data_IF_279057450818
#
_entry.id   IF_279057450818
#
_cell.length_a   1.000
_cell.length_b   1.000
_cell.length_c   1.000
_cell.angle_alpha   90.00
_cell.angle_beta   90.00
_cell.angle_gamma   90.00
#
_symmetry.space_group_name_H-M   'P 1'
#
loop_
_entity.id
_entity.type
_entity.pdbx_description
1 polymer ?
2 branched ?
3 non-polymer ?
4 non-polymer ?
5 water ?
#
# COMPACT_ATOMS: atom_id res chain seq x y z
N UNK A 5 16.51 -4.31 3.75
CA UNK A 5 15.91 -5.04 4.91
C UNK A 5 14.45 -5.41 4.62
N UNK A 6 13.64 -4.43 4.22
CA UNK A 6 12.27 -4.65 3.80
C UNK A 6 11.23 -4.56 4.89
N UNK A 7 10.41 -5.61 4.97
CA UNK A 7 9.36 -5.74 5.96
C UNK A 7 8.00 -5.82 5.31
N UNK A 8 7.13 -6.66 5.86
CA UNK A 8 5.75 -6.72 5.40
C UNK A 8 4.97 -5.51 5.92
N UNK A 9 3.83 -5.24 5.29
CA UNK A 9 2.90 -4.20 5.71
C UNK A 9 1.58 -4.92 5.90
N UNK A 10 1.25 -5.24 7.14
CA UNK A 10 0.10 -6.08 7.39
C UNK A 10 -1.11 -5.29 7.90
N UNK A 11 -2.25 -5.57 7.29
CA UNK A 11 -3.50 -4.92 7.64
C UNK A 11 -3.99 -5.40 8.99
N UNK A 12 -4.29 -4.46 9.87
CA UNK A 12 -4.78 -4.79 11.21
C UNK A 12 -6.15 -5.47 11.18
N UNK A 13 -7.07 -4.92 10.40
CA UNK A 13 -8.43 -5.43 10.35
C UNK A 13 -8.52 -6.83 9.76
N UNK A 14 -7.69 -7.10 8.75
CA UNK A 14 -7.69 -8.38 8.02
C UNK A 14 -6.67 -9.41 8.51
N UNK A 15 -5.61 -8.93 9.16
CA UNK A 15 -4.42 -9.73 9.44
C UNK A 15 -3.70 -10.24 8.19
N UNK A 16 -4.00 -9.64 7.04
CA UNK A 16 -3.40 -10.04 5.76
C UNK A 16 -2.46 -8.94 5.28
N UNK A 17 -1.49 -9.33 4.46
CA UNK A 17 -0.42 -8.43 4.05
C UNK A 17 -0.67 -7.73 2.72
N UNK A 18 -0.08 -6.55 2.60
CA UNK A 18 -0.07 -5.79 1.38
C UNK A 18 0.75 -6.58 0.34
N UNK A 19 0.10 -7.00 -0.73
CA UNK A 19 0.64 -8.03 -1.64
C UNK A 19 0.53 -7.58 -3.10
N UNK A 20 1.63 -7.68 -3.86
CA UNK A 20 1.60 -7.42 -5.29
C UNK A 20 1.14 -8.70 -5.98
N UNK A 21 -0.03 -8.66 -6.62
CA UNK A 21 -0.59 -9.82 -7.32
C UNK A 21 0.40 -10.55 -8.22
N UNK A 22 0.57 -11.84 -7.94
CA UNK A 22 1.40 -12.74 -8.74
C UNK A 22 2.87 -12.35 -8.82
N UNK A 23 3.32 -11.54 -7.86
CA UNK A 23 4.66 -10.98 -7.91
C UNK A 23 4.93 -10.29 -9.24
N UNK A 24 3.88 -9.71 -9.82
CA UNK A 24 4.01 -8.97 -11.07
C UNK A 24 4.88 -7.74 -10.83
N UNK A 25 5.60 -7.31 -11.87
CA UNK A 25 6.32 -6.04 -11.86
C UNK A 25 5.66 -5.03 -12.79
N UNK A 26 4.50 -5.38 -13.34
CA UNK A 26 3.81 -4.57 -14.34
C UNK A 26 3.19 -3.31 -13.76
N UNK A 27 3.58 -2.18 -14.34
CA UNK A 27 2.97 -0.89 -14.07
C UNK A 27 1.46 -1.00 -14.05
N UNK A 28 0.83 -0.40 -13.04
CA UNK A 28 -0.61 -0.36 -12.97
C UNK A 28 -1.26 -1.50 -12.22
N UNK A 29 -0.50 -2.51 -11.84
CA UNK A 29 -1.06 -3.64 -11.10
C UNK A 29 -1.59 -3.15 -9.75
N UNK A 30 -2.88 -3.33 -9.51
CA UNK A 30 -3.49 -2.86 -8.27
C UNK A 30 -3.10 -3.76 -7.09
N UNK A 31 -2.81 -3.13 -5.95
CA UNK A 31 -2.48 -3.87 -4.74
C UNK A 31 -3.66 -4.60 -4.13
N UNK A 32 -3.35 -5.66 -3.40
CA UNK A 32 -4.36 -6.48 -2.73
C UNK A 32 -3.89 -6.87 -1.33
N UNK A 33 -4.82 -7.42 -0.54
CA UNK A 33 -4.49 -8.14 0.68
C UNK A 33 -4.23 -9.60 0.31
N UNK A 34 -3.26 -10.22 0.97
CA UNK A 34 -3.09 -11.68 0.89
C UNK A 34 -2.47 -12.24 2.15
N UNK A 35 -2.85 -13.47 2.49
CA UNK A 35 -2.22 -14.20 3.58
C UNK A 35 -0.71 -13.97 3.56
N UNK A 36 -0.17 -13.60 4.71
CA UNK A 36 1.23 -13.21 4.80
C UNK A 36 2.16 -14.38 4.56
N UNK A 37 3.19 -14.14 3.77
CA UNK A 37 4.23 -15.13 3.54
C UNK A 37 5.56 -14.44 3.22
N UNK A 38 6.61 -15.23 3.07
CA UNK A 38 7.99 -14.71 3.02
C UNK A 38 8.47 -14.07 1.70
N UNK A 39 7.63 -14.06 0.67
CA UNK A 39 8.02 -13.66 -0.68
C UNK A 39 8.35 -12.18 -0.90
N UNK A 40 8.99 -11.88 -2.03
CA UNK A 40 9.39 -10.51 -2.34
C UNK A 40 8.23 -9.59 -2.67
N UNK A 41 7.11 -10.16 -3.11
CA UNK A 41 5.93 -9.36 -3.44
C UNK A 41 5.14 -8.88 -2.21
N UNK A 42 5.65 -9.19 -1.02
CA UNK A 42 5.08 -8.68 0.23
C UNK A 42 6.10 -7.91 1.07
N UNK A 43 7.29 -7.69 0.51
CA UNK A 43 8.37 -6.96 1.17
C UNK A 43 8.40 -5.51 0.70
N UNK A 44 8.23 -4.59 1.64
CA UNK A 44 8.20 -3.16 1.35
C UNK A 44 9.28 -2.42 2.12
N UNK A 45 10.09 -1.64 1.41
CA UNK A 45 11.15 -0.85 2.02
C UNK A 45 10.78 0.64 2.00
N UNK A 46 10.71 1.25 3.18
CA UNK A 46 10.51 2.69 3.27
C UNK A 46 11.82 3.41 2.95
N UNK A 47 11.75 4.50 2.20
CA UNK A 47 12.94 5.27 1.86
C UNK A 47 12.83 6.69 2.41
N UNK A 48 13.96 7.38 2.44
CA UNK A 48 14.02 8.77 2.89
C UNK A 48 13.19 9.70 2.01
N UNK A 49 13.02 9.32 0.74
CA UNK A 49 12.20 10.08 -0.20
C UNK A 49 10.69 9.89 0.01
N UNK A 50 10.31 9.08 1.00
CA UNK A 50 8.92 8.91 1.38
C UNK A 50 8.24 7.74 0.68
N UNK A 51 9.03 6.96 -0.05
CA UNK A 51 8.49 5.85 -0.84
C UNK A 51 8.26 4.59 -0.02
N UNK A 52 7.46 3.69 -0.60
CA UNK A 52 7.36 2.30 -0.16
C UNK A 52 7.71 1.46 -1.38
N UNK A 53 8.94 0.96 -1.40
CA UNK A 53 9.49 0.25 -2.55
C UNK A 53 9.38 -1.26 -2.43
N UNK A 54 9.14 -1.89 -3.58
CA UNK A 54 9.09 -3.33 -3.71
C UNK A 54 9.94 -3.75 -4.90
N UNK A 55 10.66 -4.87 -4.76
CA UNK A 55 11.56 -5.40 -5.79
C UNK A 55 12.78 -4.52 -6.10
N UNK A 56 12.96 -3.45 -5.32
CA UNK A 56 14.03 -2.51 -5.53
C UNK A 56 13.58 -1.24 -6.23
N UNK A 57 12.97 -1.41 -7.40
CA UNK A 57 12.69 -0.31 -8.32
C UNK A 57 11.23 0.10 -8.47
N UNK A 58 10.31 -0.66 -7.89
CA UNK A 58 8.89 -0.37 -8.04
C UNK A 58 8.38 0.30 -6.78
N UNK A 59 7.39 1.18 -6.94
CA UNK A 59 6.88 2.01 -5.86
C UNK A 59 5.40 1.81 -5.68
N UNK A 60 4.96 1.88 -4.42
CA UNK A 60 3.55 2.03 -4.11
C UNK A 60 3.11 3.39 -4.66
N UNK A 61 2.04 3.39 -5.43
CA UNK A 61 1.71 4.52 -6.29
C UNK A 61 0.20 4.74 -6.34
N UNK A 62 -0.22 5.96 -6.04
CA UNK A 62 -1.62 6.36 -6.11
C UNK A 62 -1.92 6.87 -7.51
N UNK A 63 -2.94 6.29 -8.12
CA UNK A 63 -3.40 6.68 -9.43
C UNK A 63 -4.49 7.73 -9.25
N UNK A 64 -4.09 8.91 -8.81
CA UNK A 64 -5.01 10.01 -8.64
C UNK A 64 -5.08 10.45 -7.19
N UNK A 65 -5.93 11.43 -6.94
CA UNK A 65 -6.07 12.02 -5.62
C UNK A 65 -7.50 11.94 -5.08
N UNK A 66 -8.37 11.22 -5.79
CA UNK A 66 -9.78 11.12 -5.42
C UNK A 66 -10.06 9.87 -4.62
N UNK A 67 -11.18 9.89 -3.90
CA UNK A 67 -11.69 8.71 -3.24
C UNK A 67 -11.88 7.59 -4.24
N UNK A 68 -11.42 6.41 -3.87
CA UNK A 68 -11.52 5.25 -4.73
C UNK A 68 -10.43 5.14 -5.77
N UNK A 69 -9.45 6.05 -5.75
CA UNK A 69 -8.33 5.97 -6.68
C UNK A 69 -7.58 4.67 -6.42
N UNK A 70 -7.19 3.99 -7.49
CA UNK A 70 -6.44 2.74 -7.38
C UNK A 70 -5.08 2.98 -6.73
N UNK A 71 -4.67 2.07 -5.86
CA UNK A 71 -3.29 2.03 -5.40
C UNK A 71 -2.64 0.86 -6.12
N UNK A 72 -1.50 1.14 -6.73
CA UNK A 72 -0.88 0.22 -7.68
C UNK A 72 0.62 0.21 -7.47
N UNK A 73 1.30 -0.72 -8.13
CA UNK A 73 2.75 -0.58 -8.27
C UNK A 73 3.02 0.20 -9.55
N UNK A 74 4.15 0.88 -9.55
CA UNK A 74 4.62 1.63 -10.69
C UNK A 74 6.11 1.82 -10.56
N UNK A 75 6.80 1.91 -11.70
CA UNK A 75 8.20 2.26 -11.68
C UNK A 75 8.40 3.50 -10.80
N UNK A 76 9.38 3.46 -9.90
CA UNK A 76 9.66 4.63 -9.05
C UNK A 76 10.18 5.77 -9.90
N UNK A 77 9.66 6.98 -9.68
CA UNK A 77 10.11 8.13 -10.46
C UNK A 77 10.24 9.46 -9.73
N UNK A 78 9.84 9.51 -8.46
CA UNK A 78 9.97 10.71 -7.66
C UNK A 78 8.67 11.47 -7.46
N UNK A 79 7.58 10.96 -8.02
CA UNK A 79 6.30 11.65 -7.93
C UNK A 79 5.75 11.70 -6.52
N UNK A 80 5.00 12.74 -6.20
CA UNK A 80 4.43 12.90 -4.85
C UNK A 80 3.34 11.87 -4.57
N UNK A 81 2.75 11.35 -5.64
CA UNK A 81 1.77 10.27 -5.53
C UNK A 81 2.44 8.93 -5.23
N UNK A 82 3.77 8.93 -5.16
CA UNK A 82 4.54 7.75 -4.75
C UNK A 82 5.17 7.98 -3.38
N UNK A 83 4.71 9.03 -2.69
CA UNK A 83 5.19 9.35 -1.35
C UNK A 83 4.08 9.11 -0.32
N UNK A 84 4.48 8.55 0.81
CA UNK A 84 3.56 8.10 1.84
C UNK A 84 4.14 8.41 3.20
N UNK A 85 3.26 8.76 4.12
CA UNK A 85 3.64 9.02 5.49
C UNK A 85 2.97 7.93 6.30
N UNK A 86 3.77 7.10 6.95
CA UNK A 86 3.23 5.97 7.71
C UNK A 86 3.11 7.02 9.37
N UNK A 87 1.85 7.04 9.79
CA UNK A 87 1.43 7.89 10.91
C UNK A 87 2.11 6.68 12.20
N UNK A 88 1.87 7.28 13.36
CA UNK A 88 2.15 6.63 14.62
C UNK A 88 1.01 5.69 14.99
N UNK A 89 -0.18 5.88 14.41
CA UNK A 89 -1.31 4.96 14.62
C UNK A 89 -1.48 3.89 13.53
N UNK A 90 -0.53 3.81 12.60
CA UNK A 90 -0.58 2.81 11.55
C UNK A 90 -1.34 3.19 10.29
N UNK A 91 -1.70 4.46 10.16
CA UNK A 91 -2.35 4.92 8.94
C UNK A 91 -1.26 5.23 7.92
N UNK A 92 -1.52 4.94 6.65
CA UNK A 92 -0.56 5.21 5.59
C UNK A 92 -1.18 6.25 4.67
N UNK A 93 -0.72 7.48 4.80
CA UNK A 93 -1.34 8.62 4.13
C UNK A 93 -0.55 9.00 2.89
N UNK A 94 -1.25 9.21 1.77
CA UNK A 94 -0.61 9.65 0.54
C UNK A 94 -0.30 11.13 0.63
N UNK A 95 0.94 11.50 0.33
CA UNK A 95 1.38 12.88 0.52
C UNK A 95 0.69 13.83 -0.44
N UNK A 96 0.55 13.42 -1.70
CA UNK A 96 -0.13 14.25 -2.67
C UNK A 96 -1.63 14.44 -2.38
N UNK A 97 -2.30 13.37 -1.95
CA UNK A 97 -3.76 13.35 -1.88
C UNK A 97 -4.31 13.71 -0.50
N UNK A 98 -3.53 13.42 0.53
CA UNK A 98 -4.02 13.47 1.89
C UNK A 98 -5.10 12.43 2.17
N UNK A 99 -5.13 11.37 1.36
CA UNK A 99 -6.05 10.25 1.54
C UNK A 99 -5.25 9.05 2.03
N UNK A 100 -5.94 8.04 2.55
CA UNK A 100 -5.30 6.91 3.22
C UNK A 100 -5.38 5.61 2.44
N UNK A 101 -4.36 4.78 2.61
CA UNK A 101 -4.38 3.40 2.11
C UNK A 101 -5.52 2.67 2.76
N UNK A 102 -6.38 2.07 1.94
CA UNK A 102 -7.67 1.58 2.40
C UNK A 102 -8.02 0.28 1.69
N UNK A 103 -8.34 -0.77 2.46
CA UNK A 103 -8.81 -2.02 1.86
C UNK A 103 -10.28 -1.85 1.50
N UNK A 104 -10.56 -1.94 0.21
CA UNK A 104 -11.86 -1.64 -0.38
C UNK A 104 -13.03 -2.35 0.29
N UNK A 105 -14.04 -1.57 0.64
CA UNK A 105 -15.29 -2.07 1.19
C UNK A 105 -15.13 -2.70 2.56
N UNK A 106 -14.11 -2.27 3.30
CA UNK A 106 -13.73 -2.90 4.56
C UNK A 106 -13.54 -4.42 4.41
N UNK A 107 -13.08 -4.83 3.24
CA UNK A 107 -12.83 -6.23 2.94
C UNK A 107 -11.64 -6.75 3.75
N UNK A 108 -11.66 -8.05 4.05
CA UNK A 108 -10.58 -8.72 4.79
C UNK A 108 -10.00 -9.95 4.08
N UNK A 109 -10.69 -10.47 3.07
CA UNK A 109 -10.31 -11.73 2.44
C UNK A 109 -9.16 -11.56 1.45
N UNK A 110 -8.46 -12.66 1.16
CA UNK A 110 -7.50 -12.69 0.06
C UNK A 110 -8.13 -12.05 -1.18
N UNK A 111 -7.37 -11.16 -1.80
CA UNK A 111 -7.78 -10.55 -3.04
C UNK A 111 -8.50 -9.22 -2.89
N UNK A 112 -8.80 -8.79 -1.66
CA UNK A 112 -9.48 -7.49 -1.55
C UNK A 112 -8.52 -6.39 -1.99
N UNK A 113 -9.03 -5.51 -2.82
CA UNK A 113 -8.21 -4.50 -3.46
C UNK A 113 -7.88 -3.36 -2.52
N UNK A 114 -6.84 -2.62 -2.87
CA UNK A 114 -6.39 -1.48 -2.10
C UNK A 114 -6.62 -0.21 -2.91
N UNK A 115 -7.11 0.82 -2.22
CA UNK A 115 -7.45 2.10 -2.81
C UNK A 115 -7.03 3.24 -1.88
N UNK A 116 -7.14 4.46 -2.39
CA UNK A 116 -7.17 5.66 -1.55
C UNK A 116 -8.59 5.91 -1.08
N UNK A 117 -8.73 6.36 0.16
CA UNK A 117 -10.02 6.73 0.71
C UNK A 117 -9.85 7.73 1.85
N UNK A 118 -10.86 8.57 2.03
CA UNK A 118 -10.93 9.49 3.16
C UNK A 118 -10.46 8.82 4.44
N UNK A 119 -9.46 9.42 5.09
CA UNK A 119 -8.89 8.88 6.30
C UNK A 119 -9.97 8.78 7.37
N UNK A 120 -10.01 7.61 8.00
CA UNK A 120 -10.95 7.32 9.06
C UNK A 120 -10.24 6.51 10.13
N UNK A 121 -11.01 6.03 11.10
CA UNK A 121 -10.49 5.16 12.13
C UNK A 121 -10.79 3.68 11.87
N UNK A 122 -11.18 3.36 10.64
CA UNK A 122 -11.41 1.99 10.24
C UNK A 122 -10.15 1.14 10.34
N UNK A 123 -10.32 -0.12 10.74
CA UNK A 123 -9.20 -1.04 10.89
C UNK A 123 -8.68 -1.49 9.52
N UNK A 124 -9.48 -1.25 8.49
CA UNK A 124 -9.04 -1.46 7.10
C UNK A 124 -8.13 -0.34 6.58
N UNK A 125 -7.84 0.65 7.42
CA UNK A 125 -6.85 1.66 7.10
C UNK A 125 -5.67 1.67 8.06
N UNK A 126 -5.53 0.62 8.87
CA UNK A 126 -4.43 0.50 9.80
C UNK A 126 -3.51 -0.63 9.40
N UNK A 127 -2.21 -0.36 9.48
CA UNK A 127 -1.16 -1.23 8.98
C UNK A 127 0.02 -1.25 9.94
N UNK A 128 0.60 -2.43 10.17
CA UNK A 128 1.79 -2.53 11.01
C UNK A 128 2.99 -3.07 10.23
N UNK A 129 4.17 -2.80 10.79
CA UNK A 129 5.47 -3.24 10.29
C UNK A 129 6.10 -2.19 9.34
N UNK A 130 7.24 -2.52 8.72
CA UNK A 130 8.08 -1.55 8.00
C UNK A 130 8.04 -1.67 6.46
X LIG B 1 12.72 8.34 -19.08
X LIG B 1 11.38 8.61 -18.85
X LIG B 1 10.57 7.31 -18.80
X LIG B 1 9.12 7.57 -18.34
X LIG B 1 8.96 8.59 -17.22
X LIG B 1 9.93 9.77 -17.38
X LIG B 1 10.54 6.74 -20.10
X LIG B 1 8.54 6.36 -17.91
X LIG B 1 7.62 9.09 -17.27
X LIG B 1 11.27 9.28 -17.60
X LIG B 2 6.88 9.20 -16.10
X LIG B 2 5.72 10.16 -16.39
X LIG B 2 4.70 10.19 -15.26
X LIG B 2 4.25 8.77 -14.91
X LIG B 2 5.49 7.91 -14.62
X LIG B 2 6.23 11.46 -16.60
X LIG B 2 3.58 10.96 -15.68
X LIG B 2 3.38 8.81 -13.76
X LIG B 2 6.37 7.90 -15.77
X LIG B 3 2.49 7.75 -13.59
X LIG B 3 1.83 7.85 -12.21
X LIG B 3 0.69 6.83 -12.05
X LIG B 3 -0.25 6.85 -13.25
X LIG B 3 0.56 6.75 -14.55
X LIG B 3 2.80 7.60 -11.21
X LIG B 3 -0.06 7.14 -10.88
X LIG B 3 -1.16 5.74 -13.15
X LIG B 3 1.50 7.83 -14.62
X LIG B 4 -2.08 5.56 -14.16
X LIG B 4 -2.99 4.38 -13.82
X LIG B 4 -4.12 4.24 -14.83
X LIG B 4 -4.82 5.58 -15.13
X LIG B 4 -3.79 6.69 -15.38
X LIG B 4 -2.21 3.19 -13.83
X LIG B 4 -5.08 3.33 -14.32
X LIG B 4 -5.63 5.41 -16.30
X LIG B 4 -2.86 6.76 -14.28
X LIG B 5 -6.50 6.44 -16.63
X LIG B 5 -6.33 6.74 -18.13
X LIG B 5 -7.40 7.72 -18.60
X LIG B 5 -8.77 7.12 -18.28
X LIG B 5 -8.85 6.91 -16.76
X LIG B 5 -5.06 7.31 -18.36
X LIG B 5 -7.27 7.93 -20.00
X LIG B 5 -9.79 8.00 -18.72
X LIG B 5 -7.83 5.97 -16.35
X LIG C 1 -7.84 12.43 -9.87
X LIG C 1 -8.88 13.44 -10.07
X LIG C 1 -6.61 13.08 -9.43
X LIG C 1 -8.31 11.46 -8.88
X LIG C 1 -7.63 11.73 -11.14
X LIG D 1 8.35 -3.44 -16.78
X LIG D 1 9.53 -3.50 -15.98
X LIG D 1 7.69 -2.08 -16.68
X LIG D 1 8.51 -1.29 -15.84
X LIG D 1 6.31 -2.24 -16.07
X LIG D 1 5.29 -1.98 -17.00
#
# INVERSE_FOLDING_TARGET
EPPADGGQIKGVGSGRCLDVPDASTSDGTQLQLWDCHSGTNQQWAATDAGELRVYGDKCLDAAGTSNGSKVQIYSCWGGDNQKWRLNSDGSVVGVQSGLCLDAVGNGTANGTLIQLYTCSNGSNQRWTRT
XYP O1 C1 C2 C3 C4 C5 O2 O3 O4 O5
XYP C1 C2 C3 C4 C5 O2 O3 O4 O5
XYP C1 C2 C3 C4 C5 O2 O3 O4 O5
XYP C1 C2 C3 C4 C5 O2 O3 O4 O5
XYP C1 C2 C3 C4 C5 O2 O3 O4 O5
SO4 S O1 O2 O3 O4
GOL C1 O1 C2 O2 C3 O3
#
